data_IF_045023330976
#
_entry.id   IF_045023330976
#
_cell.length_a   1.000
_cell.length_b   1.000
_cell.length_c   1.000
_cell.angle_alpha   90.00
_cell.angle_beta   90.00
_cell.angle_gamma   90.00
#
_symmetry.space_group_name_H-M   'P 1'
#
loop_
_entity.id
_entity.type
_entity.pdbx_description
1 polymer ?
#
# COMPACT_ATOMS: atom_id res chain seq x y z
N UNK A 1 -10.81 1.58 3.30
CA UNK A 1 -10.58 1.45 1.68
C UNK A 1 -11.82 -0.06 1.79
N UNK A 2 -12.43 -0.04 0.51
CA UNK A 2 -13.20 -0.91 0.22
C UNK A 2 -12.80 -1.86 -0.76
N UNK A 3 -13.32 -3.27 -0.78
CA UNK A 3 -12.96 -3.74 -2.44
C UNK A 3 -12.57 -3.04 -3.45
N UNK A 4 -13.33 -2.67 -3.95
CA UNK A 4 -14.06 -1.77 -4.93
C UNK A 4 -13.02 -0.53 -5.43
N UNK A 5 -12.88 0.15 -4.27
CA UNK A 5 -11.70 1.20 -4.02
C UNK A 5 -10.48 1.08 -4.79
N UNK A 6 -10.03 -0.65 -3.82
CA UNK A 6 -9.05 -0.84 -4.03
C UNK A 6 -8.63 -1.64 -5.53
N UNK A 7 -9.25 -1.75 -5.91
CA UNK A 7 -9.78 -2.83 -7.32
C UNK A 7 -9.73 -1.21 -8.62
N UNK A 8 -9.66 -0.09 -8.06
CA UNK A 8 -9.55 1.36 -9.20
C UNK A 8 -8.50 1.65 -8.89
N UNK A 9 -7.78 1.74 -8.06
CA UNK A 9 -6.65 2.17 -7.54
C UNK A 9 -5.74 0.84 -7.88
N UNK A 10 -5.68 0.10 -8.13
CA UNK A 10 -4.49 -1.00 -8.62
C UNK A 10 -5.15 -0.80 -10.36
N UNK A 11 -5.73 -0.43 -10.46
CA UNK A 11 -6.35 -0.55 -12.43
C UNK A 11 -5.49 0.59 -12.99
N UNK A 12 -4.91 1.96 -11.87
CA UNK A 12 -4.42 2.77 -12.66
C UNK A 12 -2.91 2.35 -12.85
N UNK A 13 -2.41 1.40 -12.06
CA UNK A 13 -1.01 1.04 -12.00
C UNK A 13 -0.94 -0.02 -12.77
N UNK A 14 1.03 0.26 -13.11
CA UNK A 14 1.17 -1.11 -14.16
C UNK A 14 1.27 -2.26 -13.66
N UNK A 15 0.36 -3.71 -14.24
CA UNK A 15 0.01 -4.45 -13.71
C UNK A 15 1.69 -5.47 -13.23
N UNK A 16 2.74 -4.92 -14.67
CA UNK A 16 3.80 -5.66 -13.73
C UNK A 16 4.29 -5.36 -12.36
N UNK A 17 4.16 -4.07 -11.41
CA UNK A 17 4.82 -3.18 -10.75
C UNK A 17 4.77 -4.43 -9.43
N UNK A 18 5.72 -4.20 -8.69
CA UNK A 18 5.72 -5.14 -7.45
C UNK A 18 4.68 -4.18 -6.52
N UNK A 19 4.09 -4.94 -5.62
CA UNK A 19 3.09 -4.41 -4.32
C UNK A 19 4.15 -4.67 -3.19
N UNK A 20 3.93 -3.47 -2.45
CA UNK A 20 4.64 -3.79 -0.97
C UNK A 20 3.58 -3.28 -0.11
N UNK A 21 3.26 -4.06 0.89
CA UNK A 21 3.40 -3.64 2.46
C UNK A 21 3.72 -2.60 2.93
N UNK A 22 3.52 -1.62 3.71
CA UNK A 22 4.11 -0.85 4.54
C UNK A 22 3.56 -0.96 6.10
N UNK A 23 4.81 -1.24 6.76
CA UNK A 23 4.07 -1.99 7.90
C UNK A 23 4.79 -1.34 9.06
N UNK A 24 3.75 -0.94 9.71
CA UNK A 24 4.19 -0.35 10.98
C UNK A 24 4.29 -1.33 12.06
N UNK A 25 5.17 -0.87 12.88
CA UNK A 25 5.79 -2.11 13.61
C UNK A 25 5.07 -2.05 15.01
N UNK A 26 4.21 -3.10 15.37
CA UNK A 26 3.16 -2.97 16.81
C UNK A 26 3.56 -4.08 17.11
N UNK A 27 4.72 -4.23 18.02
CA UNK A 27 4.77 -5.37 18.50
C UNK A 27 3.91 -6.41 19.64
N UNK A 28 3.11 -5.51 20.20
CA UNK A 28 1.89 -5.78 20.95
C UNK A 28 0.72 -6.66 20.55
N UNK A 29 0.68 -6.52 18.56
CA UNK A 29 -0.75 -6.50 18.57
C UNK A 29 0.11 -7.74 16.96
N UNK A 30 0.52 -8.89 17.60
CA UNK A 30 0.19 -10.07 16.20
C UNK A 30 -0.97 -9.70 15.31
N UNK A 31 -1.82 -9.97 15.37
CA UNK A 31 -3.20 -10.26 15.07
C UNK A 31 -4.10 -9.10 14.68
N UNK A 32 -3.62 -7.86 14.54
CA UNK A 32 -4.63 -6.97 14.77
C UNK A 32 -4.84 -6.40 13.22
N UNK A 33 -5.68 -6.45 12.70
CA UNK A 33 -6.17 -6.29 11.28
C UNK A 33 -6.20 -4.47 11.52
N UNK A 34 -5.64 -4.10 10.11
CA UNK A 34 -5.72 -2.34 9.71
C UNK A 34 -6.40 -2.29 8.94
N UNK A 35 -7.14 -1.29 8.87
CA UNK A 35 -7.50 -0.51 7.43
C UNK A 35 -6.43 -0.01 6.63
N UNK A 36 -6.54 -0.57 5.66
CA UNK A 36 -5.99 0.21 4.33
C UNK A 36 -6.43 1.81 3.75
N UNK A 37 -5.68 2.99 3.68
CA UNK A 37 -5.62 4.53 4.05
C UNK A 37 -5.35 4.69 2.63
N UNK A 38 -4.10 4.00 2.10
CA UNK A 38 -3.35 4.38 0.52
C UNK A 38 -2.90 3.45 -0.15
N UNK A 39 -3.21 3.50 -1.24
CA UNK A 39 -2.71 2.41 -2.16
C UNK A 39 -2.66 2.94 -3.85
N UNK A 40 -0.78 3.19 -3.68
CA UNK A 40 -0.38 3.78 -4.94
C UNK A 40 0.95 3.80 -5.27
N UNK A 41 1.73 4.43 -6.21
CA UNK A 41 2.64 4.13 -6.66
C UNK A 41 3.90 5.13 -5.48
N UNK A 42 4.81 4.73 -5.22
CA UNK A 42 6.00 5.17 -4.23
C UNK A 42 7.63 4.61 -5.24
N UNK A 43 7.71 6.24 -5.06
CA UNK A 43 9.33 5.72 -5.60
C UNK A 43 10.06 6.13 -4.52
N UNK A 44 11.19 5.12 -4.82
CA UNK A 44 12.10 4.45 -3.74
C UNK A 44 13.46 5.64 -3.47
N UNK A 45 14.49 5.29 -2.88
CA UNK A 45 15.56 5.74 -2.51
C UNK A 45 16.61 5.55 -3.82
N UNK A 46 16.11 4.64 -4.16
CA UNK A 46 17.06 3.74 -5.34
C UNK A 46 16.52 3.61 -6.97
N UNK A 47 15.25 5.18 -6.47
CA UNK A 47 14.96 5.22 -8.10
C UNK A 47 14.01 4.03 -8.31
N UNK A 48 13.61 3.14 -7.96
CA UNK A 48 12.28 2.07 -8.12
C UNK A 48 11.14 2.66 -7.78
N UNK A 49 10.52 2.05 -8.42
CA UNK A 49 8.83 2.49 -8.19
C UNK A 49 7.89 0.97 -7.72
N UNK A 50 7.39 1.56 -6.96
CA UNK A 50 6.93 0.49 -6.22
C UNK A 50 5.13 0.62 -5.99
N UNK A 51 4.27 -0.23 -5.56
CA UNK A 51 2.85 -0.03 -5.33
C UNK A 51 2.66 -0.67 -3.75
N UNK A 52 2.32 0.05 -3.02
CA UNK A 52 2.26 0.37 -1.57
C UNK A 52 0.72 0.39 -1.43
N UNK A 53 0.75 -0.54 -0.37
CA UNK A 53 -0.49 -0.53 0.49
C UNK A 53 -0.55 -0.11 2.06
N UNK A 54 -0.55 1.36 2.48
CA UNK A 54 -0.15 1.67 4.01
C UNK A 54 -1.28 1.90 4.24
N UNK A 55 -1.65 1.50 5.91
CA UNK A 55 -2.44 2.21 6.68
C UNK A 55 -2.68 3.88 6.71
N UNK A 56 -1.63 4.48 6.48
CA UNK A 56 -1.35 5.87 6.82
C UNK A 56 -2.03 6.55 5.25
N UNK A 57 -2.21 7.84 5.81
CA UNK A 57 -2.93 8.66 4.52
C UNK A 57 -1.56 9.34 3.70
N UNK A 58 -0.79 8.58 2.94
CA UNK A 58 0.53 9.43 2.27
C UNK A 58 -0.08 10.34 1.02
N UNK A 59 0.06 11.03 0.92
CA UNK A 59 -0.32 12.55 -0.37
C UNK A 59 0.90 12.53 -1.34
#
# INVERSE_FOLDING_TARGET
MTVLDLIIKLQQLPPNMEVMIDHTRDESNMFKFVEINFAGEVETSLNEKLVVLSPLELD
#
